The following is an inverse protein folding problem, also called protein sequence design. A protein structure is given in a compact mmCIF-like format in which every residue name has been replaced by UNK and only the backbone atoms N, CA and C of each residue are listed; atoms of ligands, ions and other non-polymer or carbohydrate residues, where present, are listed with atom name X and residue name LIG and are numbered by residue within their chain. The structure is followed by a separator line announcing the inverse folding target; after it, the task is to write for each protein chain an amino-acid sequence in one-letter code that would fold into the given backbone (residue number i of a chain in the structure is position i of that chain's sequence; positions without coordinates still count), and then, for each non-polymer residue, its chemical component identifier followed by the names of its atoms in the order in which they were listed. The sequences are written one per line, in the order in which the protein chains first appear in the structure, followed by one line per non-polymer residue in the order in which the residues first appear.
data_IF_557230521306
#
_entry.id   IF_557230521306
#
_cell.length_a   1.000
_cell.length_b   1.000
_cell.length_c   1.000
_cell.angle_alpha   90.00
_cell.angle_beta   90.00
_cell.angle_gamma   90.00
#
_symmetry.space_group_name_H-M   'P 1'
#
loop_
_entity.id
_entity.type
_entity.pdbx_description
1 polymer ?
#
# COMPACT_ATOMS: atom_id res chain seq x y z
N UNK A 1 9.03 5.99 11.15
CA UNK A 1 8.06 5.34 11.87
C UNK A 1 8.35 6.53 13.68
N UNK A 2 8.97 5.91 14.18
CA UNK A 2 9.07 7.09 15.88
C UNK A 2 8.42 7.79 15.94
N UNK A 3 8.83 8.78 15.24
CA UNK A 3 8.17 9.73 15.35
C UNK A 3 6.43 9.95 15.33
N UNK A 4 5.88 8.80 14.53
CA UNK A 4 4.30 8.86 14.38
C UNK A 4 3.67 7.90 15.02
N UNK A 5 4.90 7.11 15.99
CA UNK A 5 4.22 7.08 17.44
C UNK A 5 4.34 7.27 18.23
N UNK A 6 5.04 8.30 18.46
CA UNK A 6 5.31 9.41 19.06
C UNK A 6 3.79 10.87 18.94
N UNK A 7 3.61 10.74 17.74
CA UNK A 7 2.83 11.89 17.67
C UNK A 7 1.37 11.12 18.35
N UNK A 8 1.35 10.23 18.05
CA UNK A 8 0.16 9.09 18.70
C UNK A 8 -0.14 9.03 19.97
N UNK A 9 1.18 8.75 20.31
CA UNK A 9 0.99 8.66 21.90
C UNK A 9 0.43 9.86 22.77
N UNK A 10 0.56 11.56 22.53
CA UNK A 10 1.05 12.59 22.51
C UNK A 10 -0.34 13.39 22.39
N UNK A 11 -1.12 12.67 20.79
CA UNK A 11 -2.61 12.77 20.91
C UNK A 11 -3.09 12.13 22.08
N UNK A 12 -3.17 10.23 22.15
CA UNK A 12 -4.03 9.78 23.58
C UNK A 12 -4.11 10.41 24.67
N UNK A 13 -2.61 10.92 25.21
CA UNK A 13 -2.67 11.71 26.29
C UNK A 13 -2.80 12.71 26.40
N UNK A 14 -3.14 13.88 25.17
CA UNK A 14 -3.94 15.02 24.95
C UNK A 14 -5.64 14.84 25.42
N UNK A 15 -6.08 13.72 24.57
CA UNK A 15 -7.41 12.93 24.98
C UNK A 15 -7.62 12.70 25.85
N UNK A 16 -6.50 12.56 26.76
CA UNK A 16 -7.25 11.72 28.38
C UNK A 16 -7.37 13.15 29.11
N UNK A 17 -6.90 14.35 28.86
CA UNK A 17 -6.26 15.29 29.51
C UNK A 17 -7.89 15.74 30.30
N UNK A 18 -8.95 15.60 29.98
CA UNK A 18 -10.05 15.79 30.54
C UNK A 18 -10.81 15.31 31.26
N UNK A 19 -10.02 13.90 31.23
CA UNK A 19 -10.90 12.70 31.68
C UNK A 19 -10.31 12.50 32.99
N UNK A 20 -8.69 12.43 33.35
CA UNK A 20 -7.89 12.08 34.36
C UNK A 20 -7.08 13.37 34.85
N UNK A 21 -7.46 14.28 34.96
CA UNK A 21 -6.52 15.36 35.75
C UNK A 21 -5.75 15.10 37.31
N UNK A 22 -6.53 13.86 38.22
CA UNK A 22 -5.98 13.48 39.45
C UNK A 22 -5.14 12.18 38.89
N UNK A 23 -4.79 11.95 38.08
CA UNK A 23 -4.20 10.42 38.04
C UNK A 23 -2.66 11.29 38.10
N UNK A 24 -1.81 10.05 38.43
CA UNK A 24 -0.11 10.29 38.21
C UNK A 24 0.42 10.13 36.57
N UNK A 25 1.20 10.60 36.12
CA UNK A 25 1.88 10.69 34.85
C UNK A 25 2.26 9.35 34.23
N UNK A 26 2.04 7.95 35.33
CA UNK A 26 3.17 7.11 34.83
C UNK A 26 1.26 6.47 34.44
N UNK A 27 0.18 6.36 34.93
CA UNK A 27 -0.96 5.61 35.40
C UNK A 27 -1.21 6.45 33.92
N UNK A 28 -1.68 7.48 33.70
CA UNK A 28 -1.57 8.39 32.26
C UNK A 28 -1.26 7.44 31.10
N UNK A 29 0.06 7.52 31.04
CA UNK A 29 1.21 6.64 30.01
C UNK A 29 0.60 5.14 30.16
N UNK A 30 0.42 4.66 30.82
CA UNK A 30 -0.29 2.93 31.23
C UNK A 30 -1.46 2.81 29.95
N UNK A 31 -2.38 3.66 30.42
CA UNK A 31 -3.85 3.82 29.88
C UNK A 31 -3.89 4.08 28.15
N UNK A 32 -2.85 5.17 28.12
CA UNK A 32 -2.72 5.52 26.66
C UNK A 32 -1.99 4.63 26.04
N UNK A 33 -0.95 3.72 26.74
CA UNK A 33 -0.39 2.62 25.66
C UNK A 33 -1.48 1.71 25.93
N UNK A 34 -2.06 0.88 26.77
CA UNK A 34 -3.43 0.04 26.96
C UNK A 34 -4.66 0.40 25.67
N UNK A 35 -4.54 1.39 25.54
CA UNK A 35 -5.48 2.20 24.20
C UNK A 35 -5.18 1.84 22.99
N UNK A 36 -4.09 2.14 23.41
CA UNK A 36 -3.06 2.40 21.74
C UNK A 36 -3.22 0.94 21.00
N UNK A 37 -2.14 -0.17 22.42
CA UNK A 37 -1.78 -1.45 22.01
C UNK A 37 -3.24 -2.47 21.98
N UNK A 38 -4.59 -2.31 22.50
CA UNK A 38 -5.56 -3.45 22.64
C UNK A 38 -6.88 -2.75 22.24
N UNK A 39 -7.19 -1.77 22.20
CA UNK A 39 -8.22 -0.81 21.80
C UNK A 39 -8.33 -0.26 20.32
N UNK A 40 -7.06 -0.26 20.11
CA UNK A 40 -6.67 0.27 18.68
C UNK A 40 -7.17 -0.38 17.24
N UNK A 41 -8.25 -0.96 16.80
CA UNK A 41 -8.22 -2.12 15.94
C UNK A 41 -8.81 -1.12 14.79
N UNK A 42 -8.29 -1.87 13.30
CA UNK A 42 -8.99 -0.53 11.88
C UNK A 42 -9.68 -1.97 11.74
N UNK A 43 -10.54 -1.46 10.58
CA UNK A 43 -11.61 -2.15 9.45
C UNK A 43 -11.04 -2.96 9.51
N UNK A 44 -9.96 -2.86 8.58
CA UNK A 44 -9.03 -3.72 8.18
C UNK A 44 -8.60 -5.01 9.04
N UNK A 45 -8.45 -4.72 10.28
CA UNK A 45 -7.69 -5.50 11.43
C UNK A 45 -8.12 -5.41 12.30
N UNK A 46 -9.07 -6.48 12.45
CA UNK A 46 -10.26 -6.46 14.17
C UNK A 46 -8.76 -7.24 15.08
N UNK A 47 -7.53 -7.39 14.22
CA UNK A 47 -6.67 -7.91 15.70
C UNK A 47 -5.79 -6.44 16.33
N UNK A 48 -6.22 -6.07 17.27
CA UNK A 48 -5.50 -5.15 17.93
C UNK A 48 -4.26 -6.06 17.77
N UNK A 49 -3.04 -4.36 17.51
CA UNK A 49 -1.53 -3.82 17.18
C UNK A 49 -0.57 -5.01 18.19
N UNK A 50 -1.07 -5.42 19.35
CA UNK A 50 -0.17 -6.41 20.26
C UNK A 50 -0.30 -8.04 19.91
N UNK A 51 -1.37 -7.64 18.99
CA UNK A 51 -1.51 -9.65 18.56
C UNK A 51 -0.59 -9.66 17.26
N UNK A 52 0.03 -8.49 16.25
CA UNK A 52 0.48 -8.84 15.00
C UNK A 52 2.21 -9.21 15.35
N UNK A 53 2.97 -8.48 16.57
CA UNK A 53 4.19 -9.30 16.62
C UNK A 53 4.16 -11.02 16.95
N UNK A 54 2.92 -11.06 18.04
CA UNK A 54 3.04 -12.48 18.32
C UNK A 54 2.66 -13.63 17.58
N UNK A 55 1.27 -13.29 16.53
CA UNK A 55 0.93 -14.06 14.98
C UNK A 55 1.96 -14.20 14.30
N UNK A 56 3.05 -14.19 14.32
CA UNK A 56 4.33 -14.20 13.49
C UNK A 56 4.56 -15.72 13.44
N UNK A 57 4.76 -16.45 13.77
CA UNK A 57 4.73 -17.93 13.57
C UNK A 57 3.05 -18.48 12.77
N UNK A 58 3.97 -18.76 11.58
CA UNK A 58 3.04 -19.78 10.66
C UNK A 58 1.29 -19.26 9.98
N UNK A 59 0.76 -18.36 10.86
CA UNK A 59 -0.85 -18.31 10.36
C UNK A 59 -0.14 -16.85 9.01
N UNK A 60 0.31 -16.50 9.19
CA UNK A 60 1.03 -15.27 7.90
C UNK A 60 1.82 -15.41 7.11
N UNK A 61 2.55 -16.99 6.87
CA UNK A 61 3.54 -17.07 6.03
C UNK A 61 2.99 -16.75 4.86
N UNK A 62 2.90 -15.81 3.95
CA UNK A 62 2.07 -15.96 2.70
C UNK A 62 2.88 -16.81 1.96
N UNK A 63 2.17 -18.08 1.71
CA UNK A 63 2.96 -19.16 0.76
C UNK A 63 2.61 -19.14 -0.30
N UNK A 64 1.96 -18.00 -0.99
CA UNK A 64 1.76 -17.57 -2.01
C UNK A 64 2.43 -15.72 -2.61
N UNK A 65 3.43 -16.04 -2.80
CA UNK A 65 4.02 -14.37 -3.14
C UNK A 65 3.82 -14.48 -4.55
N UNK A 66 2.83 -13.67 -4.77
CA UNK A 66 2.24 -12.77 -6.37
C UNK A 66 3.22 -12.29 -7.08
N UNK A 67 4.05 -12.59 -8.31
CA UNK A 67 4.65 -11.72 -9.17
C UNK A 67 4.97 -10.70 -9.12
N UNK A 68 5.62 -9.31 -9.32
CA UNK A 68 5.54 -8.40 -9.02
C UNK A 68 6.15 -7.52 -9.97
N UNK A 69 6.39 -7.03 -10.81
CA UNK A 69 7.43 -5.85 -11.67
C UNK A 69 7.97 -5.00 -10.68
N UNK A 70 9.02 -3.95 -11.03
CA UNK A 70 9.55 -3.08 -10.58
C UNK A 70 10.07 -2.31 -10.94
N UNK A 71 9.86 -0.93 -10.65
CA UNK A 71 10.42 0.04 -11.26
C UNK A 71 11.78 0.44 -10.57
N UNK A 72 12.64 0.60 -11.09
CA UNK A 72 14.16 0.84 -10.49
C UNK A 72 14.53 2.20 -10.14
N UNK A 73 14.56 2.66 -9.38
CA UNK A 73 14.23 4.75 -9.56
C UNK A 73 15.47 4.93 -10.02
N UNK A 74 16.72 4.12 -10.15
CA UNK A 74 17.79 4.85 -10.70
C UNK A 74 18.27 4.66 -11.80
N UNK A 75 17.82 3.29 -12.94
CA UNK A 75 17.74 3.60 -14.05
C UNK A 75 16.05 3.91 -14.89
N UNK A 76 15.37 3.80 -14.25
CA UNK A 76 13.63 4.03 -14.57
C UNK A 76 13.54 3.06 -15.29
N UNK A 77 14.47 1.83 -15.59
CA UNK A 77 13.77 0.66 -16.18
C UNK A 77 12.56 -0.28 -15.25
N UNK A 78 11.56 -1.40 -15.74
CA UNK A 78 11.12 -1.85 -15.05
C UNK A 78 11.70 -3.51 -14.96
N UNK A 79 12.04 -3.93 -13.89
CA UNK A 79 12.96 -5.30 -13.59
C UNK A 79 11.57 -6.09 -13.21
N UNK A 80 11.58 -8.00 -13.20
CA UNK A 80 11.03 -8.71 -12.31
C UNK A 80 10.73 -9.89 -13.50
N UNK A 81 9.59 -10.60 -13.19
CA UNK A 81 8.60 -10.47 -12.25
C UNK A 81 9.80 -10.88 -10.75
N UNK A 82 9.33 -10.33 -9.76
CA UNK A 82 10.24 -10.81 -8.59
C UNK A 82 9.01 -11.25 -7.30
N UNK A 83 9.13 -11.92 -6.71
CA UNK A 83 8.01 -12.32 -5.65
C UNK A 83 7.80 -10.91 -5.01
N UNK A 84 6.67 -10.88 -4.50
CA UNK A 84 6.21 -9.84 -3.08
C UNK A 84 6.39 -10.79 -1.94
N UNK A 85 6.59 -10.09 -1.15
CA UNK A 85 6.74 -10.53 0.30
C UNK A 85 5.79 -9.64 1.39
N UNK A 86 5.66 -8.67 1.34
CA UNK A 86 4.50 -7.95 1.59
C UNK A 86 4.67 -6.49 1.29
N UNK A 87 3.39 -5.73 1.30
CA UNK A 87 2.59 -4.53 1.06
C UNK A 87 2.07 -3.68 1.75
N UNK A 88 2.47 -2.66 2.26
CA UNK A 88 1.57 -1.29 3.49
C UNK A 88 2.27 -0.20 3.33
N UNK A 89 1.64 0.66 3.44
CA UNK A 89 2.20 2.11 3.88
C UNK A 89 2.62 2.59 3.24
N UNK A 90 2.54 2.61 1.67
CA UNK A 90 3.15 3.31 0.42
C UNK A 90 4.71 2.82 0.59
N UNK A 91 5.32 1.51 0.81
CA UNK A 91 6.26 0.43 0.63
C UNK A 91 5.53 -0.64 0.31
N UNK A 92 6.50 -1.48 -0.68
CA UNK A 92 6.72 -2.69 -0.72
C UNK A 92 8.07 -3.83 -0.59
N UNK A 93 8.15 -4.83 0.14
CA UNK A 93 9.11 -5.80 0.09
C UNK A 93 8.94 -6.78 -1.07
N UNK A 94 10.19 -6.63 -1.76
CA UNK A 94 10.35 -7.69 -2.81
C UNK A 94 11.58 -8.47 -2.54
N UNK A 95 11.19 -9.91 -3.09
CA UNK A 95 12.27 -10.74 -2.83
C UNK A 95 13.19 -11.03 -3.99
N UNK A 96 14.22 -10.19 -4.03
CA UNK A 96 15.05 -10.50 -5.25
C UNK A 96 16.21 -11.33 -5.08
N UNK A 97 17.04 -11.77 -5.67
CA UNK A 97 18.10 -12.92 -6.11
C UNK A 97 19.56 -12.41 -5.33
N UNK A 98 19.11 -11.04 -4.87
CA UNK A 98 19.89 -10.23 -3.93
C UNK A 98 20.00 -9.82 -2.32
N UNK A 99 17.99 -10.76 -1.91
CA UNK A 99 17.70 -10.70 -0.91
C UNK A 99 16.90 -9.85 -0.96
N UNK A 100 15.80 -9.55 0.64
CA UNK A 100 14.50 -9.11 0.51
C UNK A 100 14.64 -6.95 -0.01
N UNK A 101 13.98 -6.34 -0.84
CA UNK A 101 14.39 -4.86 -0.88
C UNK A 101 12.97 -4.71 -0.59
N UNK A 102 13.07 -3.46 0.08
CA UNK A 102 12.18 -1.92 -0.06
C UNK A 102 11.77 -1.47 -0.85
N UNK A 103 11.03 -1.11 -1.30
CA UNK A 103 10.24 -0.25 -2.70
C UNK A 103 9.43 0.07 -2.29
N UNK A 104 9.50 1.96 -2.63
CA UNK A 104 8.05 2.61 -2.87
C UNK A 104 6.74 2.00 -3.36
N UNK A 105 5.78 1.73 -2.82
CA UNK A 105 4.84 1.09 -3.74
C UNK A 105 4.11 1.60 -5.14
N UNK A 106 4.33 3.00 -5.48
CA UNK A 106 4.11 3.85 -6.60
C UNK A 106 4.98 3.02 -7.64
N UNK A 107 6.13 2.20 -7.18
CA UNK A 107 6.85 1.68 -8.46
C UNK A 107 6.55 0.26 -8.41
N UNK A 108 5.96 0.16 -7.52
CA UNK A 108 5.42 -1.40 -7.93
C UNK A 108 3.62 -2.18 -8.42
N UNK A 109 3.64 -3.16 -9.74
CA UNK A 109 3.02 -3.28 -10.47
C UNK A 109 2.61 -4.81 -10.26
N UNK A 110 1.58 -5.46 -10.41
CA UNK A 110 0.86 -6.72 -10.11
C UNK A 110 1.62 -7.45 -11.52
N UNK A 111 2.33 -8.43 -11.52
CA UNK A 111 2.44 -8.82 -13.06
C UNK A 111 1.14 -10.21 -13.64
N UNK A 112 1.16 -9.70 -14.77
CA UNK A 112 -0.33 -10.19 -15.27
C UNK A 112 0.82 -11.28 -16.42
N UNK A 113 0.91 -12.32 -16.14
CA UNK A 113 1.31 -13.38 -17.58
C UNK A 113 0.74 -13.05 -19.09
N UNK A 114 1.29 -12.57 -19.83
CA UNK A 114 0.81 -12.13 -21.10
C UNK A 114 0.59 -13.94 -21.61
N UNK A 115 -0.98 -13.97 -21.77
CA UNK A 115 -1.25 -15.00 -22.11
C UNK A 115 -1.04 -15.35 -23.82
N UNK A 116 -0.23 -16.53 -23.99
CA UNK A 116 0.12 -17.13 -25.51
C UNK A 116 -1.40 -17.13 -26.01
N UNK A 117 -1.83 -16.51 -26.71
CA UNK A 117 -3.04 -16.81 -27.28
C UNK A 117 -4.73 -15.90 -27.13
N UNK A 118 -4.67 -14.99 -26.99
CA UNK A 118 -5.97 -13.97 -27.51
C UNK A 118 -4.90 -13.19 -29.04
N UNK A 119 -5.77 -13.49 -30.55
CA UNK A 119 -5.17 -12.99 -30.95
C UNK A 119 -6.15 -11.50 -30.82
N UNK A 120 -5.42 -10.19 -30.86
CA UNK A 120 -6.16 -9.09 -30.28
C UNK A 120 -7.36 -8.64 -31.70
N UNK A 121 -8.38 -9.19 -31.39
CA UNK A 121 -10.17 -8.85 -31.75
C UNK A 121 -9.96 -7.88 -31.23
N UNK A 122 -9.61 -6.48 -32.05
CA UNK A 122 -10.04 -5.51 -31.83
C UNK A 122 -11.28 -5.33 -32.62
N UNK A 123 -12.49 -5.52 -32.41
CA UNK A 123 -13.56 -5.48 -33.29
C UNK A 123 -13.64 -3.85 -33.71
N UNK A 124 -13.87 -3.97 -35.04
CA UNK A 124 -13.97 -3.09 -35.46
C UNK A 124 -14.63 -1.27 -34.84
N UNK A 125 -15.73 -1.94 -34.06
CA UNK A 125 -16.25 -1.18 -33.07
C UNK A 125 -15.49 -0.61 -32.08
N UNK A 126 -15.04 -1.72 -31.52
CA UNK A 126 -13.82 -1.23 -30.59
C UNK A 126 -12.49 0.20 -30.43
N UNK A 127 -12.38 0.12 -32.09
CA UNK A 127 -11.26 0.69 -33.15
C UNK A 127 -11.44 1.78 -33.22
N UNK A 128 -12.80 2.11 -33.56
CA UNK A 128 -14.05 3.30 -33.54
C UNK A 128 -14.46 4.04 -32.67
N UNK A 129 -14.65 3.17 -31.54
CA UNK A 129 -14.62 4.05 -29.96
C UNK A 129 -13.37 4.66 -29.61
N UNK A 130 -12.26 3.51 -29.96
CA UNK A 130 -11.11 4.20 -29.41
C UNK A 130 -10.54 5.90 -29.76
N UNK A 131 -10.56 5.16 -31.18
CA UNK A 131 -10.34 6.71 -32.03
C UNK A 131 -11.35 7.66 -31.99
N UNK A 132 -12.75 7.51 -31.69
CA UNK A 132 -13.44 8.83 -31.34
C UNK A 132 -12.78 9.24 -30.12
N UNK A 133 -12.54 8.33 -28.73
CA UNK A 133 -11.90 9.23 -27.59
C UNK A 133 -10.17 10.10 -27.98
N UNK A 134 -9.98 9.36 -28.99
CA UNK A 134 -8.26 9.73 -29.32
C UNK A 134 -8.80 11.58 -29.63
N UNK A 135 -9.83 11.45 -30.64
CA UNK A 135 -10.05 12.91 -30.65
C UNK A 135 -10.77 13.71 -30.37
N UNK A 136 -11.67 13.42 -28.83
CA UNK A 136 -12.13 14.66 -27.90
C UNK A 136 -11.00 14.67 -26.76
N UNK A 137 -9.65 14.26 -26.82
CA UNK A 137 -8.45 14.50 -26.08
C UNK A 137 -7.62 15.31 -26.92
N UNK A 138 -7.34 16.01 -28.13
CA UNK A 138 -7.07 16.59 -28.79
C UNK A 138 -7.27 18.11 -28.13
N UNK A 139 -8.10 18.13 -28.03
CA UNK A 139 -8.87 20.33 -27.40
C UNK A 139 -8.20 20.55 -26.12
N UNK A 140 -6.85 19.43 -25.36
CA UNK A 140 -6.59 19.92 -23.93
C UNK A 140 -5.12 19.79 -24.42
N UNK A 141 -3.94 20.85 -24.17
CA UNK A 141 -3.08 21.20 -24.38
C UNK A 141 -1.68 20.23 -23.42
N UNK A 142 -2.58 18.91 -22.58
CA UNK A 142 -1.38 17.68 -21.83
C UNK A 142 -1.56 16.85 -22.41
N UNK A 143 -1.94 16.61 -23.45
CA UNK A 143 -1.77 15.46 -24.09
C UNK A 143 -0.76 14.53 -24.52
N UNK A 144 0.62 14.85 -23.69
CA UNK A 144 1.92 14.19 -23.77
C UNK A 144 2.57 13.08 -22.83
N UNK A 145 1.73 12.47 -21.87
CA UNK A 145 2.15 11.11 -21.01
C UNK A 145 1.26 10.19 -21.64
N UNK A 146 1.61 8.89 -21.80
CA UNK A 146 0.66 7.82 -21.76
C UNK A 146 0.83 7.34 -20.34
N UNK A 147 -0.30 7.66 -19.46
CA UNK A 147 -0.39 6.69 -18.31
C UNK A 147 -1.95 7.21 -17.64
N UNK A 148 -2.85 5.76 -17.78
CA UNK A 148 -4.19 6.32 -17.76
C UNK A 148 -4.26 7.18 -15.89
N UNK A 149 -5.04 8.02 -15.45
CA UNK A 149 -5.10 8.50 -14.25
C UNK A 149 -6.22 7.22 -13.36
N UNK A 150 -6.07 6.36 -12.70
CA UNK A 150 -7.07 5.93 -11.72
C UNK A 150 -6.83 7.00 -10.75
N UNK A 151 -8.29 7.27 -10.53
CA UNK A 151 -9.22 8.42 -9.62
C UNK A 151 -9.65 7.28 -8.47
N UNK A 152 -9.31 7.11 -7.13
CA UNK A 152 -10.17 6.83 -6.53
C UNK A 152 -11.21 7.57 -5.65
N UNK A 153 -11.96 7.26 -5.69
CA UNK A 153 -13.40 8.03 -5.02
C UNK A 153 -13.24 8.33 -3.43
N UNK A 154 -13.44 8.78 -2.69
CA UNK A 154 -13.24 9.97 -1.56
C UNK A 154 -13.69 8.89 -0.64
#
# INVERSE_FOLDING_TARGET
MVERTHGTIKRVLHQQQGVLKVETPVVRLARALFTINFLNCSFEGLNPPIIRPFRASSLFSIRERPPVMVRDPESGRTEGPHDLVTWGRGYACVSTPMGPRWIPSKWVRPYVPKGSGSKKVISPQVADAAWRRKRKQGQHHWAEFPFPYCSYPE
#
